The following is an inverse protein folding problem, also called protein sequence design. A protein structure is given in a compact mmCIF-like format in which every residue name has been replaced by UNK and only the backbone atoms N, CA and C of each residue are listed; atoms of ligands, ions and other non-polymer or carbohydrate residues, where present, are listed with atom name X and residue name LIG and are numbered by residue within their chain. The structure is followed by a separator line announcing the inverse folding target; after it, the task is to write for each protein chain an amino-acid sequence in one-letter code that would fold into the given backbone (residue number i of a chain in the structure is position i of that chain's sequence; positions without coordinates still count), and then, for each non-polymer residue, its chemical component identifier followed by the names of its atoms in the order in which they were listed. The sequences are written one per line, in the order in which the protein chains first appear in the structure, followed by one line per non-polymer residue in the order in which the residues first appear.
data_IF_524600535368
#
_entry.id   IF_524600535368
#
_cell.length_a   1.000
_cell.length_b   1.000
_cell.length_c   1.000
_cell.angle_alpha   90.00
_cell.angle_beta   90.00
_cell.angle_gamma   90.00
#
_symmetry.space_group_name_H-M   'P 1'
#
loop_
_entity.id
_entity.type
_entity.pdbx_description
1 polymer ?
#
# COMPACT_ATOMS: atom_id res chain seq x y z
N UNK A 1 0.97 -24.45 -1.53
CA UNK A 1 2.17 -24.10 -2.67
C UNK A 1 1.75 -23.25 -3.38
N UNK A 2 1.59 -21.85 -2.50
CA UNK A 2 0.66 -20.42 -3.60
C UNK A 2 2.41 -19.94 -4.70
N UNK A 3 2.46 -20.20 -6.00
CA UNK A 3 3.75 -19.64 -6.45
C UNK A 3 3.66 -17.91 -6.89
N UNK A 4 4.97 -17.78 -5.82
CA UNK A 4 5.24 -16.16 -6.23
C UNK A 4 5.69 -15.96 -7.42
N UNK A 5 5.46 -15.79 -8.52
CA UNK A 5 5.89 -15.58 -9.74
C UNK A 5 4.99 -14.37 -10.63
N UNK A 6 4.33 -13.68 -10.42
CA UNK A 6 3.91 -12.73 -11.07
C UNK A 6 4.62 -11.07 -11.10
N UNK A 7 5.79 -11.29 -11.17
CA UNK A 7 6.45 -9.83 -11.12
C UNK A 7 6.72 -9.60 -13.03
N UNK A 8 5.84 -8.63 -13.57
CA UNK A 8 6.03 -8.72 -14.96
C UNK A 8 7.50 -7.20 -14.93
N UNK A 9 8.30 -7.95 -15.29
CA UNK A 9 9.86 -7.49 -15.45
C UNK A 9 9.80 -7.23 -16.93
N UNK A 10 9.72 -5.70 -17.05
CA UNK A 10 9.97 -4.70 -18.18
C UNK A 10 11.15 -5.47 -18.53
N UNK A 11 11.15 -5.93 -19.41
CA UNK A 11 12.92 -6.23 -19.49
C UNK A 11 13.61 -5.21 -20.52
N UNK A 12 12.79 -4.29 -21.21
CA UNK A 12 13.41 -3.39 -21.75
C UNK A 12 13.98 -1.69 -21.20
N UNK A 13 13.26 -1.92 -19.78
CA UNK A 13 13.17 -0.85 -18.61
C UNK A 13 14.03 -1.36 -17.41
N UNK A 14 14.36 -2.56 -16.91
CA UNK A 14 14.43 -2.70 -15.89
C UNK A 14 13.13 -2.47 -14.47
N UNK A 15 12.29 -1.51 -14.98
CA UNK A 15 11.82 -1.08 -14.31
C UNK A 15 10.30 -2.23 -13.56
N UNK A 16 10.17 -2.38 -12.08
CA UNK A 16 9.46 -3.59 -12.18
C UNK A 16 7.79 -2.51 -11.85
N UNK A 17 7.13 -3.22 -12.81
CA UNK A 17 5.95 -2.07 -12.66
C UNK A 17 5.01 -3.26 -11.55
N UNK A 18 4.50 -2.37 -10.09
CA UNK A 18 3.43 -2.94 -9.50
C UNK A 18 2.28 -2.80 -10.06
N UNK A 19 1.93 -3.24 -10.79
CA UNK A 19 0.57 -3.91 -10.95
C UNK A 19 0.13 -3.83 -9.50
N UNK A 20 -0.70 -3.59 -9.36
CA UNK A 20 -1.73 -3.08 -7.95
C UNK A 20 -2.04 -4.74 -7.45
N UNK A 21 -1.03 -5.42 -6.69
CA UNK A 21 -1.78 -6.91 -6.49
C UNK A 21 -2.18 -6.74 -5.13
N UNK A 22 -3.02 -6.38 -4.76
CA UNK A 22 -4.20 -5.89 -3.70
C UNK A 22 -4.57 -7.91 -3.31
N UNK A 23 -3.39 -8.08 -2.12
CA UNK A 23 -4.15 -9.60 -1.54
C UNK A 23 -4.84 -8.99 -0.24
N UNK A 24 -6.27 -9.29 -0.46
CA UNK A 24 -7.01 -9.49 0.37
C UNK A 24 -6.79 -10.04 1.89
N UNK A 25 -6.44 -9.55 3.08
CA UNK A 25 -5.74 -10.37 4.60
C UNK A 25 -7.68 -10.80 4.75
N UNK A 26 -8.06 -12.55 4.92
CA UNK A 26 -8.81 -12.84 5.46
C UNK A 26 -8.45 -13.60 6.67
N UNK A 27 -9.18 -12.93 7.63
CA UNK A 27 -9.38 -13.05 9.37
C UNK A 27 -10.65 -13.57 9.59
N UNK A 28 -10.48 -14.25 10.51
CA UNK A 28 -11.60 -14.85 11.54
C UNK A 28 -11.34 -13.75 13.05
N UNK A 29 -12.88 -13.24 13.07
CA UNK A 29 -12.99 -12.38 14.25
C UNK A 29 -13.29 -13.53 15.29
N UNK A 30 -11.94 -13.00 16.68
CA UNK A 30 -12.62 -13.66 17.27
C UNK A 30 -13.75 -14.02 18.68
N UNK A 31 -14.62 -12.79 17.72
CA UNK A 31 -16.09 -12.35 18.58
C UNK A 31 -16.70 -12.13 17.03
N UNK A 32 -17.76 -12.43 16.68
CA UNK A 32 -18.54 -12.48 15.77
C UNK A 32 -19.37 -10.86 15.68
N UNK A 33 -19.53 -10.46 14.84
CA UNK A 33 -19.99 -9.05 15.08
C UNK A 33 -21.26 -9.31 14.19
N UNK A 34 -22.15 -8.52 14.44
CA UNK A 34 -23.78 -8.49 13.47
C UNK A 34 -23.73 -7.39 12.80
N UNK A 35 -24.46 -7.39 11.70
CA UNK A 35 -24.16 -6.17 10.48
C UNK A 35 -25.45 -6.48 10.05
N UNK A 36 -26.59 -5.22 9.99
CA UNK A 36 -28.06 -5.71 9.22
C UNK A 36 -28.33 -7.56 9.51
N UNK A 37 -28.48 -7.77 10.65
CA UNK A 37 -28.96 -8.84 11.04
C UNK A 37 -27.80 -10.30 11.01
N UNK A 38 -26.72 -9.99 10.03
CA UNK A 38 -26.07 -10.79 9.87
C UNK A 38 -25.42 -11.13 10.84
N UNK A 39 -24.65 -12.28 10.98
CA UNK A 39 -23.51 -12.71 11.40
C UNK A 39 -22.16 -12.86 11.10
N UNK A 40 -21.15 -11.87 11.19
CA UNK A 40 -19.88 -12.14 10.65
C UNK A 40 -18.95 -12.72 11.24
N UNK A 41 -18.28 -13.87 10.77
CA UNK A 41 -17.25 -13.84 11.70
C UNK A 41 -15.78 -14.59 10.70
N UNK A 42 -15.97 -13.86 9.63
CA UNK A 42 -15.19 -13.79 8.56
C UNK A 42 -15.19 -12.24 7.88
N UNK A 43 -13.69 -11.66 7.73
CA UNK A 43 -13.62 -10.24 7.54
C UNK A 43 -12.67 -10.54 6.59
N UNK A 44 -12.96 -9.73 5.73
CA UNK A 44 -12.00 -9.26 4.48
C UNK A 44 -11.33 -8.03 4.62
N UNK A 45 -9.97 -7.91 4.67
CA UNK A 45 -9.42 -6.70 5.00
C UNK A 45 -8.40 -6.57 3.47
N UNK A 46 -8.63 -5.25 3.17
CA UNK A 46 -7.80 -4.76 2.42
C UNK A 46 -7.05 -3.62 2.48
N UNK A 47 -5.96 -3.67 2.17
CA UNK A 47 -4.61 -3.04 2.70
C UNK A 47 -5.15 -1.50 2.00
N UNK A 48 -4.65 -0.64 2.88
CA UNK A 48 -5.09 0.57 2.80
C UNK A 48 -4.37 1.63 1.91
N UNK A 49 -4.75 2.37 1.19
CA UNK A 49 -3.23 2.60 0.53
C UNK A 49 -3.23 4.18 0.70
N UNK A 50 -1.61 4.65 0.60
CA UNK A 50 -1.64 6.31 0.99
C UNK A 50 -2.41 7.50 0.89
N UNK A 51 -3.61 6.97 0.17
CA UNK A 51 -4.53 8.34 -0.12
C UNK A 51 -5.51 7.58 1.56
N UNK A 52 -5.43 6.55 1.75
CA UNK A 52 -6.80 6.17 2.89
C UNK A 52 -5.75 6.55 4.10
N UNK A 53 -4.12 6.44 4.15
CA UNK A 53 -3.28 6.86 5.50
C UNK A 53 -3.34 8.40 5.30
N UNK A 54 -3.35 9.03 4.87
CA UNK A 54 -3.60 10.81 4.26
C UNK A 54 -5.00 11.31 5.15
N UNK A 55 -5.91 10.43 4.46
CA UNK A 55 -7.13 11.11 5.13
C UNK A 55 -7.11 10.66 6.63
N UNK A 56 -6.74 9.50 6.83
CA UNK A 56 -6.60 9.39 8.54
C UNK A 56 -5.97 10.31 9.12
N UNK A 57 -4.58 10.45 8.60
CA UNK A 57 -3.89 11.68 9.40
C UNK A 57 -3.11 13.05 8.53
N UNK A 58 -4.34 13.69 8.87
CA UNK A 58 -5.17 15.22 8.37
C UNK A 58 -3.75 15.89 8.57
N UNK A 59 -2.89 15.85 9.51
CA UNK A 59 -2.20 17.00 9.94
C UNK A 59 -0.43 16.56 9.64
N UNK A 60 -0.23 15.18 8.88
CA UNK A 60 1.54 14.95 8.64
C UNK A 60 1.98 14.89 7.59
N UNK A 61 2.80 16.68 8.27
CA UNK A 61 3.99 16.90 7.16
C UNK A 61 4.80 16.13 6.76
N UNK A 62 5.55 14.91 7.76
CA UNK A 62 6.58 14.50 7.39
C UNK A 62 6.03 13.23 6.04
N UNK A 63 4.58 13.06 6.05
CA UNK A 63 3.86 11.94 5.19
C UNK A 63 4.30 12.98 3.84
N UNK A 64 4.14 14.44 3.77
CA UNK A 64 3.89 15.01 2.45
C UNK A 64 5.56 14.93 2.10
N UNK A 65 6.55 14.92 2.88
CA UNK A 65 7.71 15.35 2.89
C UNK A 65 8.16 14.05 2.29
N UNK A 66 8.54 13.16 2.77
CA UNK A 66 8.48 11.07 2.34
C UNK A 66 7.71 11.04 1.13
N UNK A 67 6.24 11.39 0.48
CA UNK A 67 6.03 11.33 -0.48
C UNK A 67 6.77 12.03 -1.64
N UNK A 68 7.03 13.21 -1.35
CA UNK A 68 7.78 14.27 -2.50
C UNK A 68 9.03 13.74 -2.56
N UNK A 69 9.84 13.28 -1.63
CA UNK A 69 11.08 12.86 -2.14
C UNK A 69 10.88 11.56 -2.95
N UNK A 70 9.90 10.75 -2.37
CA UNK A 70 9.82 9.22 -3.15
C UNK A 70 9.26 9.73 -4.59
N UNK A 71 8.27 10.77 -5.00
CA UNK A 71 7.96 11.29 -6.22
C UNK A 71 9.33 11.78 -7.32
N UNK A 72 10.43 12.09 -6.26
CA UNK A 72 11.64 12.61 -7.06
C UNK A 72 12.46 11.32 -7.51
N UNK A 73 12.43 10.81 -6.48
CA UNK A 73 13.53 9.80 -6.52
C UNK A 73 13.06 8.25 -7.51
N UNK A 74 12.06 7.91 -7.70
CA UNK A 74 10.92 7.11 -8.83
C UNK A 74 10.81 8.04 -10.05
N UNK A 75 11.30 8.73 -10.39
CA UNK A 75 10.36 9.59 -11.77
C UNK A 75 8.97 9.66 -11.89
N UNK A 76 8.51 9.74 -10.74
CA UNK A 76 6.63 9.67 -10.36
C UNK A 76 6.34 11.36 -10.25
N UNK A 77 4.71 10.92 -10.40
CA UNK A 77 4.26 12.33 -9.99
C UNK A 77 3.96 11.86 -8.39
N UNK A 78 3.48 13.00 -7.64
CA UNK A 78 2.85 12.92 -6.32
C UNK A 78 1.72 12.07 -6.31
N UNK A 79 0.76 12.71 -6.90
CA UNK A 79 -0.73 11.70 -6.76
C UNK A 79 -0.53 10.21 -7.30
N UNK A 80 0.67 9.95 -8.04
CA UNK A 80 1.18 8.69 -8.45
C UNK A 80 0.86 7.11 -6.87
N UNK A 81 2.10 8.24 -6.37
CA UNK A 81 2.21 7.38 -5.26
C UNK A 81 1.12 7.21 -3.87
N UNK A 82 -0.14 7.99 -4.32
CA UNK A 82 -1.35 7.98 -3.37
C UNK A 82 -2.11 6.73 -3.30
N UNK A 83 -1.97 6.29 -4.68
CA UNK A 83 -2.11 4.89 -5.13
C UNK A 83 -1.64 3.85 -4.79
N UNK A 84 -0.09 4.25 -4.21
CA UNK A 84 0.42 2.61 -3.63
C UNK A 84 -0.51 2.29 -2.46
N UNK A 85 0.31 0.95 -2.38
CA UNK A 85 -0.17 0.24 -0.71
C UNK A 85 0.39 0.36 0.41
N UNK A 86 -0.08 0.93 1.52
CA UNK A 86 0.76 1.51 2.75
C UNK A 86 1.98 0.57 2.75
N UNK A 87 1.93 -1.29 2.60
CA UNK A 87 2.98 -1.64 2.97
C UNK A 87 4.32 -1.20 1.77
N UNK A 88 4.17 -1.20 0.52
CA UNK A 88 4.91 -1.11 -0.27
C UNK A 88 5.52 0.27 -0.39
N UNK A 89 4.71 1.24 0.43
CA UNK A 89 5.05 2.77 0.65
C UNK A 89 5.99 2.69 1.50
N UNK A 90 5.60 2.12 2.74
CA UNK A 90 6.25 1.89 4.19
C UNK A 90 7.69 1.54 3.53
N UNK A 91 8.03 0.62 2.84
CA UNK A 91 9.28 -0.44 2.06
C UNK A 91 10.39 0.48 1.70
N UNK A 92 9.51 1.70 0.77
CA UNK A 92 9.83 2.92 -0.20
C UNK A 92 10.84 3.51 0.71
N UNK A 93 9.50 4.27 2.05
CA UNK A 93 10.24 5.28 2.60
C UNK A 93 11.54 4.93 3.30
N UNK A 94 11.66 3.52 3.88
CA UNK A 94 12.42 3.50 4.50
C UNK A 94 13.99 3.27 3.58
N UNK A 95 13.59 2.60 2.28
CA UNK A 95 15.24 2.65 1.60
C UNK A 95 15.38 4.46 0.89
N UNK A 96 14.41 5.16 1.18
CA UNK A 96 15.15 6.77 0.89
C UNK A 96 15.13 7.59 2.40
N UNK A 97 14.75 6.68 3.50
CA UNK A 97 15.04 7.52 4.90
C UNK A 97 16.57 7.39 5.34
N UNK A 98 16.90 6.05 4.03
CA UNK A 98 18.72 6.01 4.42
C UNK A 98 19.63 7.27 4.18
N UNK A 99 18.89 7.95 2.88
CA UNK A 99 19.01 8.73 2.02
C UNK A 99 19.63 10.16 3.23
N UNK A 100 18.89 10.27 3.81
CA UNK A 100 19.22 11.28 5.16
C UNK A 100 19.88 11.48 6.47
#
# INVERSE_FOLDING_TARGET
MTKYEDLLRDEKTGVILIDKVVFPIHDTLKRPITIDGQKIDKVVVQEPTVLDIEASNAESTELDKTKRMLAQVMDLKPDDIKQFGSRDFKRLSELVSDFL
#
